data_IF_473718545619
#
_entry.id   IF_473718545619
#
_cell.length_a   1.000
_cell.length_b   1.000
_cell.length_c   1.000
_cell.angle_alpha   90.00
_cell.angle_beta   90.00
_cell.angle_gamma   90.00
#
_symmetry.space_group_name_H-M   'P 1'
#
loop_
_entity.id
_entity.type
_entity.pdbx_description
1 polymer ?
#
# COMPACT_ATOMS: atom_id res chain seq x y z
N UNK A 1 3.81 -35.23 47.64
CA UNK A 1 4.21 -35.40 46.01
C UNK A 1 3.47 -33.87 45.12
N UNK A 2 4.38 -33.03 45.09
CA UNK A 2 3.95 -31.59 44.46
C UNK A 2 4.17 -32.32 42.62
N UNK A 3 3.60 -31.75 42.68
CA UNK A 3 3.66 -31.60 40.99
C UNK A 3 3.65 -30.24 40.48
N UNK A 4 5.29 -29.97 39.50
CA UNK A 4 5.41 -29.12 39.08
C UNK A 4 4.98 -28.73 38.02
N UNK A 5 4.20 -27.81 37.72
CA UNK A 5 3.30 -26.98 36.65
C UNK A 5 5.01 -26.63 35.43
N UNK A 6 4.80 -26.99 34.13
CA UNK A 6 5.86 -26.54 33.22
C UNK A 6 5.48 -25.74 32.87
N UNK A 7 6.93 -24.40 32.82
CA UNK A 7 6.54 -23.02 32.39
C UNK A 7 5.95 -23.60 31.15
N UNK A 8 4.42 -22.43 30.48
CA UNK A 8 4.03 -22.39 29.31
C UNK A 8 5.58 -21.37 28.38
N UNK A 9 5.64 -22.22 27.32
CA UNK A 9 6.56 -21.43 26.25
C UNK A 9 5.95 -20.56 25.71
N UNK A 10 6.92 -19.34 26.05
CA UNK A 10 6.90 -18.42 25.51
C UNK A 10 6.85 -18.35 24.01
N UNK A 11 5.92 -18.24 23.42
CA UNK A 11 5.97 -18.07 21.81
C UNK A 11 6.68 -17.15 21.48
N UNK A 12 7.78 -17.53 21.03
CA UNK A 12 8.79 -16.61 20.59
C UNK A 12 7.98 -15.89 19.10
N UNK A 13 7.10 -14.14 19.52
CA UNK A 13 6.92 -13.40 18.94
C UNK A 13 7.74 -12.73 17.62
N UNK A 14 7.54 -13.63 16.87
CA UNK A 14 8.64 -12.48 15.34
C UNK A 14 7.70 -11.52 15.53
N UNK A 15 9.01 -10.19 15.42
CA UNK A 15 8.52 -8.95 15.25
C UNK A 15 7.82 -8.73 14.34
N UNK A 16 6.59 -8.17 14.60
CA UNK A 16 5.51 -7.61 13.74
C UNK A 16 6.56 -6.54 13.02
N UNK A 17 6.58 -7.15 11.56
CA UNK A 17 7.86 -6.34 10.79
C UNK A 17 6.77 -5.90 9.60
N UNK A 18 6.92 -4.17 10.18
CA UNK A 18 6.45 -3.41 9.14
C UNK A 18 7.41 -1.82 8.70
N UNK A 19 6.99 -1.28 7.81
CA UNK A 19 7.75 -0.38 7.41
C UNK A 19 6.85 0.74 6.88
N UNK A 20 7.03 2.13 7.52
CA UNK A 20 6.05 3.47 6.70
C UNK A 20 7.13 3.81 5.93
N UNK A 21 6.55 4.46 5.36
CA UNK A 21 6.84 5.31 3.91
C UNK A 21 7.47 6.64 4.49
N UNK A 22 8.58 6.66 4.34
CA UNK A 22 9.33 7.60 3.96
C UNK A 22 9.94 8.45 3.05
N UNK A 23 9.29 10.02 3.09
CA UNK A 23 9.09 10.49 1.90
C UNK A 23 9.54 12.27 2.10
N UNK A 24 10.55 12.94 1.38
CA UNK A 24 10.81 14.19 1.32
C UNK A 24 11.40 14.78 2.81
N UNK A 25 12.50 13.49 3.47
CA UNK A 25 12.48 14.14 4.29
C UNK A 25 12.07 14.02 5.93
N UNK A 26 10.95 13.31 5.51
CA UNK A 26 9.94 12.90 6.09
C UNK A 26 9.95 11.63 6.84
N UNK A 27 10.14 11.05 8.42
CA UNK A 27 10.13 9.57 8.52
C UNK A 27 8.99 8.65 8.49
N UNK A 28 7.78 9.74 8.20
CA UNK A 28 6.77 8.82 7.93
C UNK A 28 5.84 9.98 7.08
N UNK A 29 5.12 8.85 6.45
CA UNK A 29 3.69 9.59 5.65
C UNK A 29 2.18 9.22 5.61
N UNK A 30 1.26 10.04 5.73
CA UNK A 30 -0.40 9.76 5.60
C UNK A 30 -0.95 10.53 5.30
N UNK A 31 -2.25 10.55 4.99
CA UNK A 31 -3.63 11.13 5.29
C UNK A 31 -3.83 11.79 5.79
N UNK A 32 -4.48 13.19 5.98
CA UNK A 32 -4.69 13.87 7.31
C UNK A 32 -6.19 13.06 7.79
N UNK A 33 -6.02 13.03 9.02
CA UNK A 33 -7.00 12.56 9.60
C UNK A 33 -8.16 13.83 9.92
N UNK A 34 -9.45 13.64 10.54
CA UNK A 34 -10.08 14.52 10.81
C UNK A 34 -9.60 14.42 12.28
N UNK A 35 -11.08 15.07 12.90
CA UNK A 35 -10.83 15.18 14.75
C UNK A 35 -10.81 13.83 15.25
N UNK A 36 -10.39 13.53 16.50
CA UNK A 36 -9.64 12.14 17.05
C UNK A 36 -11.07 11.29 17.04
N UNK A 37 -10.91 10.13 16.62
CA UNK A 37 -11.02 8.90 16.36
C UNK A 37 -12.39 8.38 15.22
N UNK A 38 -11.72 9.75 14.29
CA UNK A 38 -12.84 9.66 12.84
C UNK A 38 -12.01 9.29 12.06
N UNK A 39 -12.18 8.60 10.79
CA UNK A 39 -11.35 7.86 9.98
C UNK A 39 -11.15 8.89 8.98
N UNK A 40 -9.38 8.59 8.57
CA UNK A 40 -9.11 9.69 7.47
C UNK A 40 -10.55 9.12 6.05
N UNK A 41 -11.10 9.91 5.53
CA UNK A 41 -11.49 9.67 4.17
C UNK A 41 -10.93 9.81 3.31
N UNK A 42 -10.49 8.96 2.29
CA UNK A 42 -9.74 9.41 1.32
C UNK A 42 -10.78 8.38 -0.17
N UNK A 43 -11.05 9.93 -0.88
CA UNK A 43 -11.52 9.43 -2.35
C UNK A 43 -10.17 8.86 -3.77
N UNK A 44 -11.29 7.39 -4.06
CA UNK A 44 -10.44 7.30 -5.20
C UNK A 44 -11.27 6.79 -6.75
N UNK A 45 -10.67 7.53 -7.56
CA UNK A 45 -11.08 6.61 -9.21
C UNK A 45 -10.31 6.34 -10.15
N UNK A 46 -10.92 5.74 -11.05
CA UNK A 46 -9.87 5.25 -11.97
C UNK A 46 -9.93 6.21 -13.46
N UNK A 47 -8.62 6.03 -13.90
CA UNK A 47 -8.62 7.01 -14.90
C UNK A 47 -9.29 6.22 -16.17
N UNK A 48 -10.16 7.68 -17.09
CA UNK A 48 -10.87 7.04 -17.67
C UNK A 48 -10.57 7.58 -19.54
N UNK A 49 -9.14 8.22 -19.26
CA UNK A 49 -8.72 8.78 -20.18
C UNK A 49 -7.14 8.92 -19.85
N UNK A 50 -6.59 9.74 -21.18
CA UNK A 50 -4.62 10.19 -20.92
C UNK A 50 -4.84 11.29 -20.06
N UNK A 51 -3.78 10.79 -18.54
CA UNK A 51 -3.39 12.31 -17.65
C UNK A 51 -1.84 12.16 -17.89
N UNK A 52 -1.53 13.51 -17.69
CA UNK A 52 -0.08 13.56 -17.29
C UNK A 52 0.23 14.19 -15.92
N UNK A 53 1.00 13.18 -15.32
CA UNK A 53 1.49 13.72 -14.11
C UNK A 53 3.25 14.32 -14.07
N UNK A 54 3.13 15.64 -14.36
CA UNK A 54 5.25 15.71 -14.95
C UNK A 54 5.91 15.70 -13.22
N UNK A 55 6.65 15.16 -13.77
CA UNK A 55 7.70 14.85 -12.06
C UNK A 55 7.02 13.67 -10.77
N UNK A 56 5.84 12.74 -11.41
CA UNK A 56 5.99 11.98 -10.71
C UNK A 56 6.93 10.80 -10.86
N UNK A 57 7.39 10.22 -10.39
CA UNK A 57 8.18 8.65 -10.27
C UNK A 57 7.48 7.62 -10.67
N UNK A 58 7.97 7.06 -12.17
CA UNK A 58 7.59 5.89 -12.90
C UNK A 58 5.92 5.93 -12.91
N UNK A 59 4.80 7.08 -12.68
CA UNK A 59 3.90 7.06 -13.33
C UNK A 59 3.20 8.46 -13.42
N UNK A 60 4.36 9.21 -14.95
CA UNK A 60 4.23 10.44 -15.01
C UNK A 60 3.55 10.81 -16.23
N UNK A 61 2.37 9.64 -16.68
CA UNK A 61 1.13 9.13 -17.50
C UNK A 61 0.53 8.31 -17.21
N UNK A 62 -0.79 8.56 -17.01
CA UNK A 62 -1.73 7.37 -17.02
C UNK A 62 -3.11 7.67 -18.19
N UNK A 63 -2.94 6.02 -18.30
CA UNK A 63 -4.31 5.72 -19.14
C UNK A 63 -5.07 4.67 -18.88
N UNK A 64 -6.39 4.62 -18.88
CA UNK A 64 -7.89 4.12 -18.58
C UNK A 64 -7.23 2.45 -19.05
N UNK A 65 -7.45 1.97 -17.64
CA UNK A 65 -7.05 0.41 -17.50
C UNK A 65 -7.50 -0.60 -18.45
N UNK A 66 -8.46 0.09 -19.10
CA UNK A 66 -9.46 -0.77 -20.12
C UNK A 66 -8.74 -1.65 -21.07
N UNK A 67 -7.73 -1.47 -22.05
CA UNK A 67 -6.95 -2.25 -22.80
C UNK A 67 -6.26 -2.86 -22.34
N UNK A 68 -5.48 -2.70 -21.32
CA UNK A 68 -5.03 -3.70 -20.21
C UNK A 68 -5.59 -4.64 -19.71
N UNK A 69 -7.00 -4.54 -19.34
CA UNK A 69 -7.69 -5.71 -18.73
C UNK A 69 -8.56 -6.45 -19.70
N UNK A 70 -9.00 -5.94 -21.24
CA UNK A 70 -9.06 -6.78 -21.87
C UNK A 70 -8.17 -7.87 -22.68
N UNK A 71 -7.11 -7.51 -22.93
CA UNK A 71 -5.69 -8.04 -23.07
C UNK A 71 -5.29 -9.68 -22.08
N UNK A 72 -5.91 -9.33 -20.81
CA UNK A 72 -5.83 -10.12 -19.33
C UNK A 72 -7.20 -11.59 -19.62
N UNK A 73 -8.33 -11.04 -20.22
CA UNK A 73 -9.95 -11.25 -20.60
C UNK A 73 -10.74 -10.87 -18.65
N UNK A 74 -10.15 -9.71 -18.34
CA UNK A 74 -10.84 -9.25 -17.11
C UNK A 74 -11.71 -8.31 -17.74
N UNK A 75 -12.77 -8.46 -17.28
CA UNK A 75 -13.96 -6.47 -17.49
C UNK A 75 -13.37 -5.86 -16.88
N UNK A 76 -14.23 -4.47 -16.73
CA UNK A 76 -13.90 -3.31 -15.78
C UNK A 76 -14.83 -3.83 -14.52
N UNK A 77 -15.65 -4.33 -14.49
CA UNK A 77 -16.34 -4.87 -12.90
C UNK A 77 -15.99 -5.72 -12.59
N UNK A 78 -15.08 -6.61 -12.91
CA UNK A 78 -14.68 -7.92 -12.47
C UNK A 78 -13.31 -7.11 -11.81
N UNK A 79 -12.49 -6.14 -12.41
CA UNK A 79 -11.38 -5.05 -11.44
C UNK A 79 -11.68 -4.68 -10.65
N UNK A 80 -13.22 -3.30 -10.49
CA UNK A 80 -13.59 -2.46 -9.83
C UNK A 80 -14.38 -3.68 -8.44
N UNK A 81 -14.53 -4.93 -8.88
CA UNK A 81 -14.90 -5.65 -7.31
C UNK A 81 -13.40 -6.05 -6.51
N UNK A 82 -12.53 -6.55 -7.88
CA UNK A 82 -10.95 -6.54 -6.79
C UNK A 82 -10.24 -5.55 -6.20
N UNK A 83 -10.48 -4.44 -7.03
CA UNK A 83 -10.17 -3.04 -6.08
C UNK A 83 -10.54 -2.93 -4.92
N UNK A 84 -12.14 -2.95 -4.80
CA UNK A 84 -12.82 -2.77 -3.65
C UNK A 84 -12.56 -3.47 -2.53
N UNK A 85 -12.33 -4.84 -2.73
CA UNK A 85 -12.30 -6.01 -1.80
C UNK A 85 -10.41 -5.54 -1.21
N UNK A 86 -9.54 -5.35 -2.41
CA UNK A 86 -8.71 -4.41 -1.99
C UNK A 86 -8.33 -3.43 -0.57
N UNK A 87 -9.15 -2.52 -0.94
CA UNK A 87 -9.72 -1.62 -0.18
C UNK A 87 -10.75 -1.43 1.56
N UNK A 88 -11.33 -2.92 0.96
CA UNK A 88 -12.12 -3.03 2.26
C UNK A 88 -11.01 -3.90 3.35
N UNK A 89 -9.85 -4.64 2.83
CA UNK A 89 -9.11 -5.32 3.84
C UNK A 89 -8.35 -4.44 4.51
N UNK A 90 -8.13 -2.94 4.24
CA UNK A 90 -7.55 -1.77 4.97
C UNK A 90 -8.22 -0.86 5.42
N UNK A 91 -9.73 -0.83 5.09
CA UNK A 91 -10.70 -0.50 6.05
C UNK A 91 -11.38 -0.89 7.29
N UNK A 92 -10.88 -2.72 7.41
CA UNK A 92 -11.55 -3.37 8.27
C UNK A 92 -9.80 -3.15 9.13
N UNK A 93 -8.72 -3.07 8.79
CA UNK A 93 -7.64 -2.77 9.62
C UNK A 93 -7.53 -1.65 10.61
N UNK A 94 -7.43 -0.65 10.01
CA UNK A 94 -7.13 0.80 10.46
C UNK A 94 -8.39 1.76 9.85
N UNK A 95 -8.61 2.80 10.71
CA UNK A 95 -9.29 3.58 10.89
C UNK A 95 -9.50 4.70 9.60
N UNK A 96 -9.15 3.92 8.59
CA UNK A 96 -9.60 4.73 7.24
C UNK A 96 -10.94 4.38 6.65
N UNK A 97 -11.36 5.27 5.61
CA UNK A 97 -12.49 4.75 5.20
C UNK A 97 -12.00 5.50 3.67
N UNK A 98 -12.41 4.81 2.61
CA UNK A 98 -12.43 4.86 0.91
C UNK A 98 -13.66 4.84 0.63
N UNK A 99 -14.02 5.86 -0.70
CA UNK A 99 -14.88 6.19 -1.45
C UNK A 99 -14.60 6.38 -2.53
N UNK A 100 -15.50 5.69 -3.75
CA UNK A 100 -15.36 5.44 -4.79
C UNK A 100 -15.85 6.97 -5.49
N UNK A 101 -14.96 7.65 -6.42
CA UNK A 101 -15.51 9.02 -7.11
C UNK A 101 -15.55 8.86 -8.57
N UNK A 102 -16.57 9.85 -9.12
CA UNK A 102 -16.23 10.07 -10.33
C UNK A 102 -15.46 11.27 -11.40
N UNK A 103 -14.99 12.25 -9.68
CA UNK A 103 -14.08 13.18 -10.24
C UNK A 103 -12.91 13.10 -9.65
N UNK A 104 -12.05 12.75 -10.94
CA UNK A 104 -10.82 12.87 -11.32
C UNK A 104 -10.19 13.83 -10.86
N UNK A 105 -10.39 15.53 -10.61
CA UNK A 105 -10.17 16.46 -10.57
C UNK A 105 -9.55 16.43 -8.29
N UNK A 106 -11.05 15.49 -7.96
CA UNK A 106 -10.75 15.35 -6.37
C UNK A 106 -10.58 14.53 -5.87
N UNK A 107 -10.09 13.24 -6.81
CA UNK A 107 -9.75 12.01 -6.31
C UNK A 107 -8.01 12.16 -5.62
N UNK A 108 -8.39 11.55 -4.47
CA UNK A 108 -7.03 11.52 -3.79
C UNK A 108 -5.96 10.24 -4.39
N UNK A 109 -7.05 9.34 -4.44
CA UNK A 109 -6.19 8.42 -5.23
C UNK A 109 -6.81 8.19 -6.76
N UNK A 110 -5.63 7.78 -7.63
CA UNK A 110 -6.13 7.63 -8.90
C UNK A 110 -5.20 6.39 -9.44
N UNK A 111 -5.99 5.72 -10.00
CA UNK A 111 -5.71 4.39 -10.34
C UNK A 111 -6.48 3.69 -11.99
N UNK A 112 -5.00 3.33 -12.56
CA UNK A 112 -5.15 3.34 -14.22
C UNK A 112 -3.42 2.84 -14.27
N UNK A 113 -3.81 2.80 -16.18
CA UNK A 113 -2.82 1.74 -16.46
C UNK A 113 -1.46 3.14 -16.48
N UNK A 114 -0.20 2.11 -16.58
CA UNK A 114 1.12 3.47 -16.90
C UNK A 114 1.39 3.43 -18.00
N UNK A 115 1.37 4.38 -18.76
CA UNK A 115 1.81 4.54 -20.09
C UNK A 115 2.98 5.03 -20.64
N UNK A 116 4.12 4.60 -19.99
CA UNK A 116 5.06 4.11 -19.85
C UNK A 116 5.94 3.36 -18.48
N UNK A 117 5.45 1.98 -19.20
CA UNK A 117 5.27 1.34 -17.59
C UNK A 117 6.93 1.04 -17.45
N UNK A 118 7.07 0.31 -16.21
CA UNK A 118 8.30 -0.31 -15.45
C UNK A 118 7.73 -0.68 -14.65
N UNK A 119 8.36 -2.04 -14.38
CA UNK A 119 7.86 -3.14 -13.47
C UNK A 119 6.88 -3.59 -13.45
N UNK A 120 6.11 -4.36 -12.47
CA UNK A 120 4.44 -4.71 -12.35
C UNK A 120 3.50 -3.62 -12.20
N UNK A 121 3.42 -2.54 -10.92
CA UNK A 121 2.25 -1.74 -10.44
C UNK A 121 3.49 -0.53 -9.99
N UNK A 122 2.87 0.35 -9.55
CA UNK A 122 3.90 1.40 -9.06
C UNK A 122 3.04 2.41 -8.55
N UNK A 123 2.94 2.98 -7.28
CA UNK A 123 2.55 3.99 -6.27
C UNK A 123 3.47 5.29 -6.37
N UNK A 124 2.82 6.19 -7.02
CA UNK A 124 3.18 7.74 -6.38
C UNK A 124 2.94 8.39 -5.94
N UNK A 125 3.32 8.94 -4.67
CA UNK A 125 2.82 9.58 -3.53
C UNK A 125 3.30 11.06 -3.93
N UNK A 126 2.75 11.87 -3.70
CA UNK A 126 3.10 12.98 -3.41
C UNK A 126 2.31 13.99 -2.18
N UNK A 127 3.14 14.87 -1.53
CA UNK A 127 3.22 15.39 -0.57
C UNK A 127 2.48 16.59 -0.66
N UNK A 128 1.56 17.08 0.34
CA UNK A 128 0.75 18.84 0.41
C UNK A 128 2.04 19.52 1.01
N UNK A 129 2.29 20.62 0.25
CA UNK A 129 3.32 21.34 0.48
C UNK A 129 3.05 21.97 1.47
N UNK A 130 4.29 21.97 2.27
CA UNK A 130 4.00 23.03 3.43
C UNK A 130 3.09 22.06 4.69
N UNK A 131 2.76 21.37 4.87
CA UNK A 131 1.99 20.53 5.28
C UNK A 131 1.74 19.52 6.10
N UNK A 132 1.97 19.58 7.40
CA UNK A 132 2.44 17.95 8.05
C UNK A 132 0.76 17.83 8.52
N UNK A 133 1.19 16.54 8.54
CA UNK A 133 -0.51 15.51 8.79
C UNK A 133 -0.80 15.82 10.06
N UNK A 134 0.44 15.74 10.89
CA UNK A 134 0.27 15.98 12.31
C UNK A 134 2.09 15.87 13.19
N UNK A 135 1.57 17.04 14.08
CA UNK A 135 2.78 17.33 15.37
C UNK A 135 4.24 17.59 14.64
N UNK A 136 3.98 18.31 13.30
CA UNK A 136 5.60 18.45 12.35
C UNK A 136 6.18 17.73 11.47
N UNK A 137 6.17 15.95 12.02
CA UNK A 137 7.02 15.41 11.61
C UNK A 137 6.43 14.42 10.46
N UNK A 138 5.11 14.34 10.73
CA UNK A 138 4.30 13.09 9.59
C UNK A 138 4.26 13.98 8.70
N UNK A 139 4.32 13.40 7.01
CA UNK A 139 4.09 14.14 6.06
C UNK A 139 2.72 14.21 5.52
N UNK A 140 1.71 15.32 5.00
CA UNK A 140 0.72 14.82 4.35
C UNK A 140 0.64 14.48 3.32
N UNK A 141 -0.23 12.98 2.81
CA UNK A 141 -0.47 12.74 1.62
C UNK A 141 -1.53 13.68 1.02
N UNK A 142 -0.88 14.04 -0.42
CA UNK A 142 -1.89 15.07 -1.05
C UNK A 142 -2.86 14.15 -2.19
N UNK A 143 -2.00 13.44 -3.18
CA UNK A 143 -2.05 12.57 -3.93
C UNK A 143 -1.61 11.01 -4.03
N UNK A 144 -1.99 10.03 -4.49
CA UNK A 144 -1.58 9.16 -4.97
C UNK A 144 -1.98 8.54 -6.13
N UNK A 145 -0.90 8.10 -7.20
CA UNK A 145 -1.35 7.44 -8.48
C UNK A 145 -0.80 5.66 -8.36
N UNK A 146 -1.96 5.32 -8.61
CA UNK A 146 -1.37 3.86 -8.49
C UNK A 146 -1.56 3.33 -10.27
N UNK A 147 -0.21 2.91 -10.89
CA UNK A 147 0.15 2.77 -12.17
C UNK A 147 0.00 1.10 -12.05
N UNK A 148 -0.46 0.32 -12.97
CA UNK A 148 -0.54 -1.11 -13.76
C UNK A 148 0.24 -0.63 -14.62
N UNK A 149 1.57 -1.85 -14.94
CA UNK A 149 1.95 -2.21 -16.14
C UNK A 149 0.91 -2.81 -16.81
N UNK A 150 0.93 -2.22 -18.20
CA UNK A 150 -0.45 -2.56 -19.21
C UNK A 150 0.62 -3.98 -20.06
N UNK A 151 1.65 -4.04 -19.95
CA UNK A 151 2.11 -4.51 -20.81
C UNK A 151 2.41 -6.46 -19.36
N UNK A 152 2.00 -5.91 -18.82
CA UNK A 152 1.93 -7.58 -17.77
C UNK A 152 0.56 -8.49 -17.84
N UNK A 153 0.78 -9.46 -17.91
CA UNK A 153 -0.67 -10.19 -17.41
C UNK A 153 -0.70 -10.32 -16.14
N UNK A 154 -2.46 -10.23 -15.96
CA UNK A 154 -3.34 -10.22 -15.06
C UNK A 154 -4.06 -10.94 -14.38
N UNK A 155 -4.26 -11.61 -13.35
CA UNK A 155 -5.36 -13.04 -13.26
C UNK A 155 -6.14 -11.87 -11.73
N UNK A 156 -7.46 -13.25 -11.80
CA UNK A 156 -7.90 -12.88 -10.09
C UNK A 156 -7.94 -14.48 -10.09
N UNK A 157 -7.27 -14.60 -8.66
CA UNK A 157 -6.96 -15.57 -7.86
C UNK A 157 -5.86 -16.24 -8.46
N UNK A 158 -5.36 -17.02 -7.09
CA UNK A 158 -4.44 -18.22 -6.96
C UNK A 158 -4.49 -18.96 -7.79
N UNK A 159 -3.66 -19.35 -8.72
CA UNK A 159 -3.50 -20.74 -9.50
C UNK A 159 -1.69 -21.03 -9.40
N UNK A 160 -0.71 -20.51 -8.62
CA UNK A 160 0.01 -20.80 -8.50
C UNK A 160 1.21 -20.61 -9.89
N UNK A 161 0.51 -20.04 -10.59
CA UNK A 161 1.76 -19.22 -12.07
C UNK A 161 1.95 -18.02 -11.82
N UNK A 162 3.26 -17.76 -10.92
CA UNK A 162 3.74 -16.64 -10.23
C UNK A 162 4.08 -15.47 -11.40
N UNK A 163 4.41 -15.87 -12.96
CA UNK A 163 4.77 -15.13 -13.87
C UNK A 163 2.82 -14.16 -14.47
N UNK A 164 2.23 -14.40 -13.66
CA UNK A 164 0.82 -13.74 -13.82
C UNK A 164 0.06 -13.06 -12.71
N UNK A 165 -0.18 -11.90 -12.20
CA UNK A 165 0.02 -11.61 -11.14
C UNK A 165 -1.36 -11.09 -10.64
N UNK A 166 -2.01 -11.17 -9.87
CA UNK A 166 -3.41 -11.59 -8.78
C UNK A 166 -3.82 -9.90 -8.70
N UNK A 167 -4.72 -9.52 -9.11
CA UNK A 167 -5.27 -8.15 -9.51
C UNK A 167 -5.30 -7.31 -7.97
N UNK A 168 -6.32 -8.38 -7.08
CA UNK A 168 -6.26 -8.28 -5.33
C UNK A 168 -4.88 -8.16 -5.08
N UNK A 169 -4.20 -8.75 -4.99
CA UNK A 169 -3.04 -9.27 -4.50
C UNK A 169 -2.39 -8.10 -4.77
N UNK A 170 -2.35 -7.48 -5.78
CA UNK A 170 -1.07 -6.34 -6.59
C UNK A 170 -1.75 -5.08 -5.66
N UNK A 171 -3.37 -4.78 -6.08
CA UNK A 171 -4.37 -3.41 -5.79
C UNK A 171 -3.90 -3.14 -4.02
N UNK A 172 -3.59 -4.50 -3.33
CA UNK A 172 -3.58 -4.17 -1.97
C UNK A 172 -2.28 -3.75 -1.33
N UNK A 173 -1.51 -4.07 -2.18
CA UNK A 173 -0.28 -3.99 -2.04
C UNK A 173 0.25 -2.68 -2.22
N UNK A 174 -0.11 -1.87 -3.83
CA UNK A 174 -0.67 -0.95 -4.20
C UNK A 174 -0.91 0.07 -3.26
N UNK A 175 -1.91 -0.09 -2.67
CA UNK A 175 -3.22 0.70 -1.52
C UNK A 175 -1.91 1.08 -0.16
N UNK A 176 -1.36 0.08 0.17
CA UNK A 176 -1.03 0.43 1.46
C UNK A 176 0.28 0.92 0.91
N UNK A 177 0.63 1.34 -0.02
CA UNK A 177 2.00 2.62 -0.33
C UNK A 177 1.13 3.44 -0.77
N UNK A 178 0.11 3.44 -1.13
CA UNK A 178 -0.98 4.62 -1.48
C UNK A 178 -1.58 5.63 0.25
N UNK A 179 -1.52 4.84 0.80
CA UNK A 179 -1.76 4.56 2.31
C UNK A 179 -0.37 5.30 3.42
N UNK A 180 0.92 5.10 2.74
CA UNK A 180 1.92 5.58 3.80
C UNK A 180 2.54 4.18 4.28
N UNK A 181 2.47 3.08 3.57
CA UNK A 181 3.37 1.65 4.09
C UNK A 181 4.82 1.56 2.82
N UNK A 182 5.41 1.44 3.52
CA UNK A 182 6.94 0.56 2.72
C UNK A 182 7.14 -0.73 2.70
N UNK A 183 7.47 -0.91 1.97
CA UNK A 183 8.35 -2.71 2.14
C UNK A 183 8.79 -3.13 3.30
N UNK A 184 8.53 -3.78 4.12
CA UNK A 184 9.38 -4.19 5.24
C UNK A 184 10.80 -5.16 5.28
N UNK A 185 10.59 -6.32 4.13
CA UNK A 185 11.54 -6.78 3.49
C UNK A 185 11.15 -7.59 2.45
N UNK A 186 11.90 -8.68 1.87
CA UNK A 186 11.11 -9.71 0.75
C UNK A 186 9.99 -10.30 0.80
N UNK A 187 10.05 -11.31 1.95
CA UNK A 187 8.68 -11.91 2.44
C UNK A 187 8.12 -12.22 3.50
N UNK A 188 6.78 -12.70 3.80
CA UNK A 188 6.34 -12.80 4.74
C UNK A 188 5.16 -11.46 5.85
N UNK A 189 5.31 -10.43 4.70
CA UNK A 189 3.64 -9.53 5.08
C UNK A 189 3.73 -9.60 3.40
N UNK A 190 2.32 -9.18 3.09
CA UNK A 190 1.09 -8.41 2.01
C UNK A 190 2.56 -7.33 1.35
N UNK A 191 2.57 -6.27 2.42
CA UNK A 191 3.56 -5.44 1.78
C UNK A 191 5.27 -5.94 1.40
N UNK A 192 5.61 -6.93 1.81
CA UNK A 192 6.61 -7.59 1.29
C UNK A 192 6.81 -6.99 -0.37
N UNK A 193 8.38 -7.21 -0.89
CA UNK A 193 8.10 -6.51 -2.35
C UNK A 193 8.26 -7.49 -3.41
N UNK A 194 8.72 -9.31 -3.05
CA UNK A 194 8.32 -10.45 -3.62
C UNK A 194 6.83 -10.78 -3.83
N UNK A 195 6.33 -10.95 -5.14
CA UNK A 195 5.09 -11.54 -5.11
C UNK A 195 5.25 -13.01 -4.47
N UNK A 196 3.97 -13.32 -3.91
CA UNK A 196 3.88 -15.17 -3.73
C UNK A 196 2.35 -15.39 -3.14
N UNK A 197 1.85 -16.24 -3.86
CA UNK A 197 0.64 -16.80 -3.46
C UNK A 197 0.44 -17.58 -2.84
N UNK A 198 0.49 -17.19 -1.22
CA UNK A 198 0.16 -17.23 -0.02
C UNK A 198 -1.31 -16.90 0.73
N UNK A 199 -1.37 -15.60 0.49
CA UNK A 199 -2.37 -15.37 1.01
C UNK A 199 -2.46 -13.86 0.64
N UNK A 200 -3.90 -13.58 0.71
CA UNK A 200 -4.60 -12.45 -0.17
C UNK A 200 -5.44 -11.50 0.69
N UNK A 201 -4.66 -11.91 2.41
CA UNK A 201 -5.30 -11.17 3.58
C UNK A 201 -3.67 -10.34 3.73
N UNK A 202 -4.25 -9.37 4.65
CA UNK A 202 -2.67 -8.73 5.16
C UNK A 202 -2.59 -9.69 6.20
N UNK A 203 -1.15 -9.57 6.44
CA UNK A 203 -0.57 -9.88 7.87
C UNK A 203 -0.45 -8.64 8.98
N UNK A 204 -0.29 -10.09 10.09
CA UNK A 204 0.56 -9.06 11.36
C UNK A 204 0.96 -7.68 10.95
N UNK A 205 2.46 -7.68 10.81
CA UNK A 205 3.02 -6.37 10.16
C UNK A 205 2.42 -5.50 9.46
N UNK A 206 1.52 -5.87 8.41
CA UNK A 206 0.73 -4.81 7.66
C UNK A 206 -0.43 -4.19 8.26
N UNK A 207 -1.23 -5.27 9.12
CA UNK A 207 -1.86 -4.29 10.63
C UNK A 207 -1.38 -3.78 11.27
N UNK A 208 -0.56 -3.79 11.77
CA UNK A 208 0.72 -3.25 12.65
C UNK A 208 0.79 -2.08 12.02
N UNK A 209 1.31 -1.97 10.67
CA UNK A 209 1.91 -0.63 9.98
C UNK A 209 0.72 0.54 9.93
N UNK A 210 -0.34 0.30 9.39
CA UNK A 210 -1.36 0.91 8.83
C UNK A 210 -1.90 1.16 10.27
N UNK A 211 -2.25 0.51 11.16
CA UNK A 211 -2.68 0.98 12.29
C UNK A 211 -1.58 2.14 13.40
N UNK A 212 -0.03 1.74 13.25
CA UNK A 212 0.48 2.98 13.04
C UNK A 212 0.14 4.37 12.84
N UNK A 213 -0.14 4.27 11.44
CA UNK A 213 -0.76 5.55 10.64
C UNK A 213 -1.68 5.79 11.44
N UNK A 214 -2.98 5.55 11.48
CA UNK A 214 -4.31 5.37 11.21
C UNK A 214 -4.97 5.38 12.63
N UNK A 215 -4.28 4.50 13.10
CA UNK A 215 -5.05 3.65 14.43
C UNK A 215 -6.43 2.77 13.87
N UNK A 216 -6.43 1.66 14.83
CA UNK A 216 -6.75 0.31 14.72
C UNK A 216 -8.47 1.14 14.60
N UNK A 217 -9.00 0.35 13.98
CA UNK A 217 -10.84 0.92 13.10
C UNK A 217 -11.56 0.44 15.27
N UNK A 218 -12.27 1.49 15.28
CA UNK A 218 -13.05 1.40 16.89
C UNK A 218 -12.48 1.87 18.17
N UNK A 219 -10.97 1.67 17.55
CA UNK A 219 -9.64 2.31 18.75
C UNK A 219 -9.17 3.20 19.03
N UNK A 220 -8.44 3.31 19.99
CA UNK A 220 -7.57 4.65 20.21
C UNK A 220 -6.98 5.14 18.93
N UNK A 221 -6.71 6.87 19.04
CA UNK A 221 -6.27 7.39 17.22
C UNK A 221 -4.42 6.54 17.47
N UNK A 222 -4.31 6.42 16.13
CA UNK A 222 -2.83 6.17 15.66
C UNK A 222 -1.61 7.50 15.99
N UNK A 223 -0.26 7.19 15.88
CA UNK A 223 0.70 8.05 16.56
C UNK A 223 -0.18 9.23 16.79
N UNK A 224 0.03 9.77 18.28
CA UNK A 224 0.03 10.75 18.93
C UNK A 224 1.57 10.39 19.38
N UNK A 225 2.57 10.71 19.18
CA UNK A 225 4.14 10.78 19.80
C UNK A 225 4.23 10.21 21.41
N UNK A 226 4.16 9.05 20.91
CA UNK A 226 5.01 8.26 22.22
C UNK A 226 5.84 7.42 21.74
N UNK A 227 7.49 7.97 21.35
CA UNK A 227 8.31 7.00 21.83
C UNK A 227 7.90 6.22 20.37
N UNK A 228 8.63 6.61 19.42
CA UNK A 228 9.08 5.39 18.14
C UNK A 228 9.43 3.90 18.62
N UNK A 229 8.69 2.83 18.53
CA UNK A 229 9.39 1.60 18.42
C UNK A 229 10.96 2.01 17.71
N UNK A 230 11.81 1.32 18.60
CA UNK A 230 13.41 2.19 17.39
C UNK A 230 13.60 0.92 16.05
N UNK A 231 13.24 1.61 15.00
CA UNK A 231 13.40 1.78 13.87
C UNK A 231 15.42 1.09 13.91
N UNK A 232 15.49 -0.39 14.08
CA UNK A 232 16.97 -0.64 13.94
C UNK A 232 17.46 -0.61 12.61
N UNK A 233 18.30 0.42 12.78
CA UNK A 233 19.04 1.13 11.67
C UNK A 233 19.77 -0.44 10.64
N UNK A 234 18.89 -0.78 9.54
CA UNK A 234 19.62 -1.80 8.56
C UNK A 234 20.97 -1.53 8.13
N UNK A 235 22.21 -2.01 7.76
CA UNK A 235 23.01 -1.59 7.39
C UNK A 235 22.72 -1.34 6.13
N UNK A 236 23.36 0.15 5.70
CA UNK A 236 23.14 1.35 4.66
C UNK A 236 23.34 0.18 3.49
N UNK A 237 22.34 -0.02 2.61
CA UNK A 237 22.57 -0.46 1.31
C UNK A 237 22.83 1.34 0.37
N UNK A 238 23.64 0.89 -0.35
CA UNK A 238 24.12 2.10 -1.72
C UNK A 238 22.30 2.69 -2.12
N UNK A 239 22.16 3.87 -2.41
CA UNK A 239 21.31 4.50 -2.67
C UNK A 239 20.82 3.88 -4.19
N UNK A 240 20.12 3.18 -3.54
CA UNK A 240 18.83 2.46 -5.11
C UNK A 240 17.69 3.28 -5.27
N UNK A 241 17.18 3.76 -6.09
CA UNK A 241 15.99 4.56 -6.23
C UNK A 241 15.08 4.10 -6.06
N UNK A 242 14.25 4.80 -5.07
CA UNK A 242 13.21 3.59 -4.17
C UNK A 242 11.84 3.38 -5.12
N UNK A 243 11.74 2.39 -5.74
CA UNK A 243 11.23 2.37 -6.69
C UNK A 243 10.41 1.37 -5.44
N UNK A 244 8.91 1.99 -5.48
CA UNK A 244 7.75 1.25 -4.70
C UNK A 244 6.91 0.49 -5.64
N UNK A 245 7.10 -0.27 -5.71
CA UNK A 245 6.73 -1.99 -6.59
C UNK A 245 6.94 -2.60 -6.48
N UNK A 246 6.35 -3.74 -7.01
CA UNK A 246 6.53 -5.34 -6.51
C UNK A 246 7.87 -5.45 -7.78
N UNK A 247 9.07 -5.75 -6.92
CA UNK A 247 10.08 -5.72 -7.97
C UNK A 247 10.45 -7.55 -8.46
N UNK A 248 10.61 -7.20 -9.68
CA UNK A 248 11.17 -8.17 -10.59
C UNK A 248 11.92 -9.10 -10.27
N UNK A 249 12.49 -9.97 -8.99
CA UNK A 249 13.28 -10.87 -8.48
C UNK A 249 12.85 -12.11 -9.17
N UNK A 250 13.77 -12.04 -10.55
CA UNK A 250 13.50 -13.81 -11.02
C UNK A 250 14.52 -14.43 -10.37
N UNK A 251 14.02 -15.70 -9.82
CA UNK A 251 15.03 -16.50 -9.68
C UNK A 251 16.15 -17.23 -11.02
N UNK A 252 17.11 -17.35 -10.77
CA UNK A 252 18.05 -18.11 -12.10
C UNK A 252 17.73 -19.78 -11.25
#
# INVERSE_FOLDING_TARGET
MASAAAPAHAQDRVPEQFRLLALDGRPAVRWAMPARGLPAKITYAFVSGTMAFPGARNCDGMVAPAAMLARSRIDMDAFRREVRAAFDLWQRAANVQFEETTSLATAGILIGADAKPRGRAFTNVKLKAGVAASGGKIGAIDQSLICLNPSQPWKIGFDGDLAVYDLRFTMTHEIGHAIGLDHPGPEGQLMSFRYVERSRELQAGDIAGVAALYGRRGGAPGIETTKAAAAHPLPSAPPSASSLGLSDARPR
#
